data_IF_891115959794
#
_entry.id   IF_891115959794
#
_cell.length_a   1.000
_cell.length_b   1.000
_cell.length_c   1.000
_cell.angle_alpha   90.00
_cell.angle_beta   90.00
_cell.angle_gamma   90.00
#
_symmetry.space_group_name_H-M   'P 1'
#
loop_
_entity.id
_entity.type
_entity.pdbx_description
1 polymer ?
#
# COMPACT_ATOMS: atom_id res chain seq x y z
N UNK A 1 42.75 27.86 -1.67
CA UNK A 1 41.78 26.74 -3.21
C UNK A 1 41.32 25.56 -3.35
N UNK A 2 42.37 24.69 -2.55
CA UNK A 2 42.16 23.04 -2.52
C UNK A 2 41.00 22.90 -1.84
N UNK A 3 41.46 23.46 -0.46
CA UNK A 3 39.96 22.61 0.26
C UNK A 3 38.46 22.74 0.17
N UNK A 4 38.33 24.09 -0.38
CA UNK A 4 36.69 24.86 -0.99
C UNK A 4 36.44 23.51 -2.43
N UNK A 5 37.05 23.25 -3.02
CA UNK A 5 37.11 22.53 -3.86
C UNK A 5 36.58 20.77 -3.60
N UNK A 6 37.43 20.42 -2.49
CA UNK A 6 37.47 19.06 -1.54
C UNK A 6 35.91 18.69 -1.07
N UNK A 7 35.56 20.32 -0.06
CA UNK A 7 34.47 20.24 0.32
C UNK A 7 32.82 20.47 -0.88
N UNK A 8 33.63 21.13 -1.50
CA UNK A 8 32.54 20.82 -2.62
C UNK A 8 32.14 19.40 -3.28
N UNK A 9 33.54 19.09 -3.73
CA UNK A 9 33.01 17.45 -3.81
C UNK A 9 32.62 16.49 -2.91
N UNK A 10 32.67 16.59 -1.82
CA UNK A 10 32.03 16.23 -0.81
C UNK A 10 30.66 16.11 -0.64
N UNK A 11 30.42 17.42 -0.58
CA UNK A 11 29.32 18.26 -0.46
C UNK A 11 28.22 17.87 -1.89
N UNK A 12 28.80 17.73 -3.23
CA UNK A 12 28.14 16.69 -4.23
C UNK A 12 28.21 15.84 -4.12
N UNK A 13 29.26 15.06 -4.11
CA UNK A 13 28.90 13.54 -3.56
C UNK A 13 28.00 13.38 -2.70
N UNK A 14 27.54 13.29 -1.57
CA UNK A 14 27.09 13.74 -0.51
C UNK A 14 25.23 13.91 -1.28
N UNK A 15 25.18 15.08 -1.60
CA UNK A 15 24.08 15.27 -2.41
C UNK A 15 23.73 14.38 -3.52
N UNK A 16 24.43 13.73 -4.78
CA UNK A 16 25.07 12.74 -5.52
C UNK A 16 24.17 11.12 -4.72
N UNK A 17 24.46 10.79 -3.22
CA UNK A 17 24.24 9.85 -2.45
C UNK A 17 23.18 10.11 -1.93
N UNK A 18 22.80 11.19 -1.38
CA UNK A 18 21.33 11.27 -0.99
C UNK A 18 20.14 11.70 -2.04
N UNK A 19 20.48 11.39 -3.47
CA UNK A 19 19.51 11.75 -4.59
C UNK A 19 19.14 10.38 -4.90
N UNK A 20 18.90 9.12 -4.32
CA UNK A 20 19.02 8.10 -4.39
C UNK A 20 17.45 7.73 -4.53
N UNK A 21 16.98 8.11 -6.20
CA UNK A 21 15.94 7.79 -6.40
C UNK A 21 14.86 8.46 -6.05
N UNK A 22 14.74 9.71 -5.89
CA UNK A 22 13.65 10.52 -5.72
C UNK A 22 12.52 10.93 -7.18
N UNK A 23 11.84 10.21 -6.96
CA UNK A 23 10.73 9.90 -8.01
C UNK A 23 9.75 10.69 -8.01
N UNK A 24 8.77 10.69 -9.19
CA UNK A 24 7.72 11.66 -9.19
C UNK A 24 6.60 10.82 -8.49
N UNK A 25 5.96 11.84 -7.26
CA UNK A 25 4.97 11.12 -6.45
C UNK A 25 5.14 10.39 -5.04
N UNK A 26 6.59 11.16 -5.13
CA UNK A 26 6.80 10.34 -3.24
C UNK A 26 6.27 11.32 -2.35
N UNK A 27 6.04 10.53 -1.53
CA UNK A 27 5.77 12.05 -0.11
C UNK A 27 6.59 11.59 1.19
N UNK A 28 6.79 12.46 1.76
CA UNK A 28 7.12 13.10 3.06
C UNK A 28 6.26 13.88 3.99
N UNK A 29 7.15 13.54 5.15
CA UNK A 29 6.75 14.28 6.22
C UNK A 29 7.35 15.27 6.94
N UNK A 30 7.10 16.32 7.35
CA UNK A 30 7.51 17.83 7.26
C UNK A 30 7.18 18.62 8.55
N UNK A 31 8.13 19.16 9.49
CA UNK A 31 7.99 19.31 10.84
C UNK A 31 8.99 20.62 11.47
N UNK A 32 8.50 21.68 11.10
CA UNK A 32 9.45 23.24 11.29
C UNK A 32 10.63 22.96 10.22
N UNK A 33 9.83 22.90 9.10
CA UNK A 33 10.86 22.99 8.02
C UNK A 33 11.94 21.84 7.41
N UNK A 34 11.86 21.05 8.76
CA UNK A 34 12.86 19.88 8.10
C UNK A 34 12.01 18.41 7.83
N UNK A 35 12.42 17.75 6.93
CA UNK A 35 11.64 16.36 6.35
C UNK A 35 12.54 15.17 7.21
N UNK A 36 11.85 14.33 7.41
CA UNK A 36 12.54 13.19 8.60
C UNK A 36 11.75 12.14 7.91
N UNK A 37 12.36 10.51 7.64
CA UNK A 37 11.69 9.51 7.12
C UNK A 37 11.58 8.87 7.95
N UNK A 38 11.66 9.43 9.43
CA UNK A 38 11.70 8.48 11.06
C UNK A 38 10.06 9.35 11.31
N UNK A 39 9.54 10.60 11.01
CA UNK A 39 8.01 10.42 11.15
C UNK A 39 6.96 10.12 10.80
N UNK A 40 6.24 10.07 11.92
CA UNK A 40 4.49 9.93 11.93
C UNK A 40 3.68 10.65 11.16
N UNK A 41 3.91 12.12 11.58
CA UNK A 41 3.06 13.45 11.98
C UNK A 41 3.86 13.97 11.45
N UNK A 42 2.99 15.41 10.60
CA UNK A 42 3.90 16.30 9.68
C UNK A 42 2.87 17.22 9.01
N UNK A 43 3.42 17.42 8.84
CA UNK A 43 2.89 18.38 7.24
C UNK A 43 3.39 17.66 6.38
N UNK A 44 2.34 17.38 4.75
CA UNK A 44 2.38 16.59 3.75
C UNK A 44 3.31 17.07 2.50
N UNK A 45 3.85 16.60 2.00
CA UNK A 45 5.05 17.28 1.08
C UNK A 45 4.72 15.85 -0.05
N UNK A 46 4.76 16.46 -1.02
CA UNK A 46 4.67 15.50 -2.37
C UNK A 46 5.88 16.16 -3.71
N UNK A 47 6.43 15.06 -4.12
CA UNK A 47 7.65 15.34 -5.05
C UNK A 47 6.60 15.13 -6.39
N UNK A 48 5.97 16.33 -6.95
CA UNK A 48 5.17 16.50 -8.07
C UNK A 48 5.44 17.89 -8.54
N UNK A 49 5.03 17.56 -10.24
CA UNK A 49 4.89 18.94 -11.02
C UNK A 49 4.10 19.79 -11.07
N UNK A 50 3.61 21.01 -11.29
CA UNK A 50 2.21 21.76 -11.38
C UNK A 50 1.74 22.07 -12.80
N UNK A 51 0.54 22.24 -12.73
CA UNK A 51 -0.54 22.56 -14.07
C UNK A 51 0.87 23.72 -14.72
N UNK A 52 1.53 24.75 -14.53
CA UNK A 52 2.64 25.20 -15.29
C UNK A 52 4.08 25.57 -15.46
N UNK A 53 4.20 23.69 -15.08
CA UNK A 53 5.88 23.39 -14.79
C UNK A 53 5.99 21.57 -15.09
N UNK A 54 6.59 21.80 -16.02
CA UNK A 54 6.96 20.17 -16.22
C UNK A 54 7.90 19.41 -15.18
N UNK A 55 8.93 20.44 -14.95
CA UNK A 55 10.06 20.32 -14.00
C UNK A 55 8.62 19.67 -12.33
N UNK A 56 9.30 18.04 -11.77
CA UNK A 56 9.36 17.84 -10.35
C UNK A 56 9.85 18.81 -9.39
N UNK A 57 9.09 19.13 -8.14
CA UNK A 57 9.31 20.06 -6.87
C UNK A 57 8.59 19.39 -6.07
N UNK A 58 9.22 19.34 -4.79
CA UNK A 58 8.47 19.44 -3.23
C UNK A 58 7.87 20.50 -3.20
N UNK A 59 6.29 20.03 -2.82
CA UNK A 59 5.24 21.25 -2.31
C UNK A 59 4.52 20.46 -1.66
N UNK A 60 3.69 21.27 -1.02
CA UNK A 60 2.48 21.14 -0.15
C UNK A 60 1.23 20.82 -0.96
N UNK A 61 0.15 20.20 -0.17
CA UNK A 61 -1.22 19.97 -0.22
C UNK A 61 -2.36 20.55 0.43
N UNK A 62 -2.80 21.45 -0.56
CA UNK A 62 -3.68 22.14 0.07
C UNK A 62 -5.01 20.94 1.04
N UNK A 63 -5.03 22.36 1.96
CA UNK A 63 -6.51 21.44 2.54
C UNK A 63 -7.88 21.84 2.63
N UNK A 64 -8.63 21.13 1.73
CA UNK A 64 -9.97 21.38 1.67
C UNK A 64 -11.08 20.77 2.30
N UNK A 65 -11.46 21.05 3.83
CA UNK A 65 -12.87 20.36 4.27
C UNK A 65 -13.83 19.80 3.79
N UNK A 66 -14.12 19.65 2.46
CA UNK A 66 -15.58 19.20 1.62
C UNK A 66 -14.37 18.07 0.83
N UNK A 67 -13.47 18.14 0.53
CA UNK A 67 -12.74 16.41 -0.13
C UNK A 67 -11.69 15.88 0.29
N UNK A 68 -11.09 16.17 2.28
CA UNK A 68 -10.02 16.31 2.84
C UNK A 68 -10.01 15.53 3.97
N UNK A 69 -10.67 14.03 4.11
CA UNK A 69 -11.01 13.63 5.53
C UNK A 69 -10.19 12.19 5.99
N UNK A 70 -10.50 11.59 6.75
CA UNK A 70 -9.85 10.57 6.93
C UNK A 70 -9.15 9.29 5.87
N UNK A 71 -10.02 9.32 5.07
CA UNK A 71 -9.41 8.40 3.87
C UNK A 71 -8.35 8.97 2.89
N UNK A 72 -8.46 10.22 2.54
CA UNK A 72 -7.44 10.63 1.88
C UNK A 72 -5.83 10.87 2.44
N UNK A 73 -6.25 11.11 4.29
CA UNK A 73 -5.15 10.92 5.23
C UNK A 73 -4.66 9.51 5.18
N UNK A 74 -5.43 8.90 5.60
CA UNK A 74 -5.27 7.06 5.68
C UNK A 74 -4.14 6.69 4.60
N UNK A 75 -5.00 7.19 2.97
CA UNK A 75 -3.83 6.48 1.97
C UNK A 75 -2.75 7.53 1.83
N UNK A 76 -2.39 8.46 2.21
CA UNK A 76 -1.28 8.95 2.68
C UNK A 76 -0.39 8.69 3.26
N UNK A 77 -1.15 7.91 4.81
CA UNK A 77 -0.26 7.12 5.53
C UNK A 77 -0.06 5.89 5.50
N UNK A 78 -0.67 5.32 4.14
CA UNK A 78 -0.41 3.81 3.31
C UNK A 78 1.25 4.21 2.39
N UNK A 79 0.98 5.39 1.70
CA UNK A 79 1.73 5.98 0.99
C UNK A 79 3.23 5.59 1.86
N UNK A 80 2.97 6.15 3.35
CA UNK A 80 4.74 6.29 3.73
C UNK A 80 4.59 5.01 4.97
N UNK A 81 3.46 4.27 4.36
CA UNK A 81 4.00 1.99 4.98
C UNK A 81 3.59 2.28 6.05
N UNK A 82 2.48 3.28 6.84
CA UNK A 82 1.78 3.06 7.96
C UNK A 82 0.24 2.19 7.76
N UNK A 83 -0.21 1.49 8.76
CA UNK A 83 -1.34 0.88 8.35
C UNK A 83 -2.54 2.05 7.78
N UNK A 84 -2.57 3.12 8.46
CA UNK A 84 -3.92 4.50 8.45
C UNK A 84 -3.76 5.31 9.09
N UNK A 85 -4.40 6.54 8.85
CA UNK A 85 -4.22 7.78 9.75
C UNK A 85 -5.31 7.41 11.10
N UNK A 86 -4.18 8.16 11.77
CA UNK A 86 -5.38 8.73 13.69
C UNK A 86 -5.36 9.53 13.86
N UNK A 87 -4.81 11.04 12.64
CA UNK A 87 -5.51 12.27 12.83
C UNK A 87 -5.09 12.97 11.34
N UNK A 88 -5.79 13.88 11.24
CA UNK A 88 -5.65 14.93 9.96
C UNK A 88 -5.82 16.14 10.38
N UNK A 89 -5.62 16.99 9.51
CA UNK A 89 -6.05 18.66 9.31
C UNK A 89 -5.37 19.66 8.41
N UNK A 90 -5.54 20.81 9.09
CA UNK A 90 -5.03 22.25 8.49
C UNK A 90 -4.01 22.34 8.98
N UNK A 91 -2.90 22.80 8.65
CA UNK A 91 -1.62 22.81 9.34
C UNK A 91 -1.75 24.03 9.94
N UNK A 92 -2.45 24.90 9.86
CA UNK A 92 -2.66 26.48 10.72
C UNK A 92 -3.18 25.91 12.12
N UNK A 93 -3.53 25.23 12.05
CA UNK A 93 -4.35 24.51 13.39
C UNK A 93 -3.81 23.70 14.20
N UNK A 94 -2.52 23.06 13.85
CA UNK A 94 -1.32 22.34 14.24
C UNK A 94 -0.18 23.47 14.41
N UNK A 95 -0.01 24.53 14.16
CA UNK A 95 1.31 25.17 14.40
C UNK A 95 2.16 25.03 15.59
N UNK A 96 1.57 24.82 16.50
CA UNK A 96 2.12 24.46 17.76
C UNK A 96 3.04 23.40 17.54
N UNK A 97 2.70 22.61 17.07
CA UNK A 97 3.35 20.92 16.56
C UNK A 97 3.78 20.72 15.20
N UNK A 98 3.49 21.48 14.53
CA UNK A 98 4.45 20.93 12.83
C UNK A 98 5.07 22.33 12.66
N UNK A 99 4.89 23.48 13.22
CA UNK A 99 5.49 24.51 12.60
C UNK A 99 4.93 25.31 11.44
N UNK A 100 5.49 26.05 10.58
CA UNK A 100 5.49 26.19 9.34
C UNK A 100 6.52 25.77 8.76
N UNK A 101 5.84 25.68 6.94
CA UNK A 101 7.23 25.23 5.61
C UNK A 101 7.64 26.50 5.01
N UNK A 102 8.12 26.33 4.26
CA UNK A 102 8.63 27.20 3.07
C UNK A 102 8.00 26.30 1.55
N UNK A 103 7.61 25.34 1.29
CA UNK A 103 7.37 24.36 0.06
C UNK A 103 5.79 25.39 -0.60
N UNK A 104 5.66 25.84 -2.19
CA UNK A 104 4.56 26.07 -2.08
C UNK A 104 3.40 25.08 -2.37
N UNK A 105 2.29 25.21 -1.79
CA UNK A 105 0.88 24.28 -1.86
C UNK A 105 1.07 24.12 -3.83
N UNK A 106 1.22 22.41 -3.72
CA UNK A 106 1.07 22.35 -5.91
C UNK A 106 0.50 21.63 -5.91
N UNK A 107 -0.43 20.82 -5.20
CA UNK A 107 -1.95 19.72 -5.20
C UNK A 107 -2.88 20.49 -4.42
N UNK A 108 -4.36 20.14 -4.81
CA UNK A 108 -4.96 20.40 -4.28
C UNK A 108 -6.24 19.72 -4.55
N UNK A 109 -7.40 19.81 -3.94
CA UNK A 109 -8.83 18.85 -4.47
C UNK A 109 -8.41 17.21 -4.54
N UNK A 110 -7.89 17.10 -3.26
CA UNK A 110 -7.08 15.29 -3.16
C UNK A 110 -8.50 14.82 -2.92
N UNK A 111 -9.30 13.70 -3.36
CA UNK A 111 -10.16 12.89 -3.17
C UNK A 111 -10.02 11.57 -3.68
N UNK A 112 -10.08 10.80 -2.61
CA UNK A 112 -10.04 9.21 -3.00
C UNK A 112 -10.84 8.73 -2.67
N UNK A 113 -11.57 7.49 -3.27
CA UNK A 113 -12.98 6.64 -3.59
C UNK A 113 -12.95 5.97 -2.52
N UNK A 114 -11.28 5.82 -1.90
CA UNK A 114 -11.43 4.52 -0.47
C UNK A 114 -10.28 4.58 0.17
N UNK A 115 -10.73 4.33 1.43
CA UNK A 115 -9.28 4.18 2.31
C UNK A 115 -8.36 3.04 2.02
N UNK A 116 -8.59 2.22 1.11
CA UNK A 116 -7.68 1.16 0.93
C UNK A 116 -6.78 1.11 -0.20
N UNK A 117 -6.93 2.53 -0.49
CA UNK A 117 -5.90 2.84 -1.85
C UNK A 117 -4.60 3.01 -1.09
N UNK A 118 -3.28 2.43 -1.71
CA UNK A 118 -2.35 2.93 -1.26
C UNK A 118 -0.93 3.98 -1.51
N UNK A 119 -1.61 4.56 -2.58
CA UNK A 119 -0.81 5.84 -2.49
C UNK A 119 -2.06 7.26 -3.61
N UNK A 120 -1.43 8.16 -3.13
CA UNK A 120 -2.29 9.32 -3.76
C UNK A 120 -2.30 9.55 -5.35
N UNK A 121 -2.06 8.72 -6.16
CA UNK A 121 -2.34 8.50 -7.70
C UNK A 121 -3.46 7.85 -7.90
N UNK A 122 -4.09 6.47 -6.94
CA UNK A 122 -4.88 6.33 -6.85
C UNK A 122 -6.46 7.48 -6.56
N UNK A 123 -5.85 8.51 -6.29
CA UNK A 123 -6.70 9.57 -5.86
C UNK A 123 -7.06 9.90 -7.25
N UNK A 124 -7.95 11.33 -7.37
CA UNK A 124 -8.24 12.42 -7.85
C UNK A 124 -7.82 13.68 -7.50
N UNK A 125 -7.24 14.33 -8.09
CA UNK A 125 -6.75 16.29 -6.98
C UNK A 125 -6.27 16.69 -8.55
N UNK A 126 -6.10 18.25 -8.28
CA UNK A 126 -6.02 19.13 -8.60
C UNK A 126 -4.64 19.51 -8.83
N UNK A 127 -3.89 20.60 -10.14
CA UNK A 127 -2.45 21.13 -10.04
C UNK A 127 -3.09 22.39 -10.46
N UNK A 128 -4.57 22.83 -10.49
CA UNK A 128 -4.59 24.27 -10.40
C UNK A 128 -5.13 24.47 -8.71
N UNK A 129 -4.01 25.42 -8.47
CA UNK A 129 -4.48 25.51 -6.76
C UNK A 129 -5.75 26.90 -6.60
N UNK A 130 -6.41 26.65 -5.53
CA UNK A 130 -7.72 27.08 -5.26
C UNK A 130 -7.04 28.80 -4.52
N UNK A 131 -7.38 29.86 -4.62
CA UNK A 131 -7.32 30.94 -4.13
C UNK A 131 -7.55 30.97 -2.74
N UNK A 132 -8.11 30.27 -2.19
CA UNK A 132 -7.94 29.67 -0.68
C UNK A 132 -6.86 29.13 -0.05
N UNK A 133 -5.97 28.40 -1.06
CA UNK A 133 -4.67 27.74 -0.21
C UNK A 133 -3.84 28.99 -0.94
N UNK A 134 -3.86 30.04 -0.33
CA UNK A 134 -2.54 30.76 -0.50
C UNK A 134 -1.35 31.39 0.25
N UNK A 135 -1.50 30.47 1.70
CA UNK A 135 -0.84 30.63 2.92
C UNK A 135 -0.81 29.45 3.42
N UNK A 136 0.51 29.32 3.75
CA UNK A 136 1.25 27.90 3.92
C UNK A 136 0.61 27.33 5.39
N UNK A 137 -0.43 28.11 6.50
CA UNK A 137 -1.09 27.52 6.86
C UNK A 137 -2.44 26.75 6.23
N UNK A 138 -3.20 26.76 5.22
CA UNK A 138 -3.69 26.07 4.58
C UNK A 138 -3.23 24.77 4.30
N UNK A 139 -1.90 24.35 4.32
CA UNK A 139 -1.58 23.08 4.08
C UNK A 139 -2.31 21.57 5.12
N UNK A 140 -2.21 20.38 4.35
CA UNK A 140 -2.38 19.42 4.87
C UNK A 140 -1.38 18.97 6.17
N UNK A 141 -1.98 18.60 7.17
CA UNK A 141 -1.18 18.14 8.21
C UNK A 141 -1.85 16.18 8.06
N UNK A 142 -0.76 15.26 8.65
CA UNK A 142 -1.69 13.81 8.79
C UNK A 142 -0.43 13.36 10.20
N UNK A 143 -1.41 12.87 10.92
CA UNK A 143 -1.19 12.15 11.62
C UNK A 143 -0.95 10.39 11.32
N UNK A 144 -0.48 9.53 11.31
CA UNK A 144 -0.25 8.32 11.07
C UNK A 144 -0.15 7.39 12.38
N UNK A 145 -1.20 6.06 12.50
CA UNK A 145 -0.50 4.68 13.25
C UNK A 145 1.04 4.70 13.60
N UNK A 146 1.22 4.26 14.98
CA UNK A 146 2.29 3.58 14.77
C UNK A 146 2.46 2.25 14.26
N UNK A 147 1.40 1.40 14.18
CA UNK A 147 1.49 0.25 13.24
C UNK A 147 1.75 0.28 11.73
N UNK A 148 2.62 -0.61 10.90
CA UNK A 148 3.02 -0.53 9.56
C UNK A 148 1.97 -2.00 9.37
N UNK A 149 1.71 -1.53 7.63
CA UNK A 149 0.99 -2.41 6.81
C UNK A 149 1.84 -3.84 6.72
N UNK A 150 3.02 -3.81 6.78
CA UNK A 150 3.60 -5.44 7.28
C UNK A 150 3.93 -5.65 8.84
N UNK A 151 3.19 -5.48 9.39
CA UNK A 151 3.05 -5.67 11.07
C UNK A 151 2.58 -7.37 11.48
N UNK A 152 1.50 -7.69 10.23
CA UNK A 152 0.94 -8.57 10.07
C UNK A 152 0.78 -9.22 8.60
N UNK A 153 1.99 -9.54 8.29
CA UNK A 153 2.13 -9.57 6.76
C UNK A 153 1.26 -10.45 6.76
N UNK A 154 0.97 -10.86 5.08
CA UNK A 154 0.45 -12.15 4.51
C UNK A 154 1.49 -12.84 3.36
N UNK A 155 1.37 -14.12 2.75
CA UNK A 155 2.37 -14.85 2.02
C UNK A 155 2.33 -13.62 0.22
N UNK A 156 3.30 -13.65 0.33
CA UNK A 156 3.20 -12.59 -1.40
C UNK A 156 3.37 -11.25 -1.02
N UNK A 157 2.90 -10.42 0.32
CA UNK A 157 2.86 -9.13 0.23
C UNK A 157 4.65 -8.87 -0.21
N UNK A 158 5.05 -7.91 -0.34
CA UNK A 158 6.15 -7.07 -0.51
C UNK A 158 6.27 -5.95 -0.46
N UNK A 159 7.67 -5.48 0.00
CA UNK A 159 7.81 -4.10 0.65
C UNK A 159 9.15 -3.74 0.29
N UNK A 160 9.05 -2.26 0.60
CA UNK A 160 11.01 -1.38 0.19
C UNK A 160 11.17 -1.00 1.37
N UNK A 161 12.32 -1.92 1.78
CA UNK A 161 13.68 -1.33 2.54
C UNK A 161 15.11 -0.82 2.58
N UNK A 162 15.66 -0.11 3.60
CA UNK A 162 16.52 0.95 3.36
C UNK A 162 17.06 1.53 2.36
N UNK A 163 15.74 2.45 1.91
CA UNK A 163 15.84 3.38 0.74
C UNK A 163 15.34 4.78 1.67
N UNK A 164 15.60 6.04 1.46
CA UNK A 164 15.15 7.27 2.05
C UNK A 164 13.58 7.03 1.90
N UNK A 165 12.92 6.99 0.80
CA UNK A 165 11.55 7.33 0.72
C UNK A 165 10.88 5.73 0.58
N UNK A 166 9.60 5.97 0.50
CA UNK A 166 8.75 4.73 0.83
C UNK A 166 8.22 4.01 -1.01
N UNK A 167 8.91 5.08 -1.70
CA UNK A 167 8.72 4.71 -2.82
C UNK A 167 10.34 3.91 -3.97
N UNK A 168 11.37 3.82 -2.72
CA UNK A 168 12.73 3.44 -3.42
C UNK A 168 13.11 2.31 -2.09
N UNK A 169 13.57 0.90 -2.72
CA UNK A 169 14.07 0.62 -1.45
C UNK A 169 14.93 -0.81 -1.85
N UNK A 170 15.60 -1.69 -1.08
CA UNK A 170 15.47 -3.35 -1.38
C UNK A 170 13.51 -3.60 -1.50
N UNK A 171 13.94 -4.34 -2.46
CA UNK A 171 12.43 -5.91 -2.57
C UNK A 171 12.84 -6.83 -1.83
N UNK A 172 11.45 -6.47 -0.85
CA UNK A 172 11.34 -7.94 -0.08
C UNK A 172 9.60 -8.29 -0.01
N UNK A 173 9.84 -9.97 -0.39
CA UNK A 173 8.31 -10.34 -0.17
C UNK A 173 8.34 -11.45 1.21
N UNK A 174 7.42 -11.78 1.42
CA UNK A 174 7.16 -12.65 2.47
C UNK A 174 6.71 -13.79 2.00
N UNK A 175 7.48 -14.92 2.30
CA UNK A 175 7.11 -16.34 2.21
C UNK A 175 7.40 -16.91 3.11
N UNK A 176 7.18 -18.20 3.79
CA UNK A 176 7.34 -19.19 4.76
C UNK A 176 7.85 -18.70 5.85
N UNK A 177 6.80 -18.05 6.02
CA UNK A 177 6.54 -16.95 7.48
C UNK A 177 7.46 -15.68 7.90
N UNK A 178 8.88 -15.56 6.68
CA UNK A 178 9.52 -14.63 6.57
C UNK A 178 10.14 -13.70 5.66
N UNK A 179 10.68 -12.71 6.42
CA UNK A 179 10.75 -11.72 5.25
C UNK A 179 11.81 -12.45 4.84
N UNK A 180 12.03 -12.11 2.75
CA UNK A 180 13.09 -12.65 2.10
C UNK A 180 13.64 -11.39 1.16
N UNK A 181 14.63 -11.62 -0.18
CA UNK A 181 15.17 -10.78 -0.73
C UNK A 181 14.62 -11.30 -1.87
N UNK A 182 14.54 -10.70 -3.13
CA UNK A 182 14.52 -10.81 -4.16
C UNK A 182 16.07 -10.75 -5.49
N UNK A 183 16.23 -11.99 -6.09
CA UNK A 183 17.18 -11.79 -6.70
C UNK A 183 17.26 -11.39 -7.96
N UNK A 184 18.04 -10.65 -8.73
CA UNK A 184 18.38 -9.38 -9.69
C UNK A 184 18.07 -10.81 -11.21
N UNK A 185 18.62 -12.08 -11.00
CA UNK A 185 18.99 -12.96 -11.78
C UNK A 185 17.25 -12.91 -13.37
N UNK A 186 17.15 -13.09 -13.99
CA UNK A 186 16.42 -12.85 -15.12
C UNK A 186 15.39 -11.54 -14.30
N UNK A 187 15.82 -10.75 -13.61
CA UNK A 187 14.36 -9.77 -12.94
C UNK A 187 14.35 -8.17 -13.99
N UNK A 188 13.29 -8.23 -14.74
CA UNK A 188 13.31 -7.40 -15.94
C UNK A 188 12.66 -6.45 -15.53
N UNK A 189 12.20 -5.60 -16.39
CA UNK A 189 11.46 -4.05 -16.21
C UNK A 189 10.02 -4.53 -16.68
N UNK A 190 9.33 -5.82 -16.44
CA UNK A 190 7.71 -5.66 -16.72
C UNK A 190 7.80 -6.20 -14.88
N UNK A 191 8.77 -7.15 -14.63
CA UNK A 191 8.38 -7.73 -12.98
C UNK A 191 8.99 -6.23 -11.76
N UNK A 192 9.28 -5.04 -11.84
CA UNK A 192 9.57 -3.83 -11.37
C UNK A 192 8.38 -3.18 -11.71
N UNK A 193 7.65 -3.37 -13.13
CA UNK A 193 6.30 -2.30 -12.90
C UNK A 193 4.95 -3.19 -12.28
N UNK A 194 4.94 -4.50 -12.74
CA UNK A 194 4.23 -5.60 -11.51
C UNK A 194 4.99 -5.41 -10.08
N UNK A 195 5.96 -5.33 -9.71
CA UNK A 195 6.13 -4.92 -8.19
C UNK A 195 5.54 -3.06 -7.33
N UNK A 196 5.93 -2.44 -8.48
CA UNK A 196 5.36 -1.16 -8.14
C UNK A 196 3.89 -1.15 -8.28
N UNK A 197 3.53 -1.76 -9.47
CA UNK A 197 1.93 -1.72 -9.00
C UNK A 197 1.05 -2.40 -7.92
N UNK A 198 1.83 -3.40 -7.38
CA UNK A 198 1.26 -4.08 -6.50
C UNK A 198 1.50 -3.14 -5.30
N UNK A 199 2.47 -1.95 -5.02
CA UNK A 199 2.79 -0.76 -4.15
C UNK A 199 2.14 0.25 -4.48
N UNK A 200 0.92 -0.21 -5.74
CA UNK A 200 0.28 1.32 -5.62
C UNK A 200 1.08 2.21 -6.34
N UNK A 201 2.14 2.05 -7.47
CA UNK A 201 2.26 2.93 -8.14
C UNK A 201 2.45 2.55 -9.51
N UNK A 202 2.28 3.89 -10.67
CA UNK A 202 2.06 2.93 -12.15
C UNK A 202 3.47 2.97 -12.83
N UNK A 203 4.36 3.21 -12.51
CA UNK A 203 5.56 2.19 -12.87
C UNK A 203 6.51 2.40 -12.04
N UNK A 204 7.75 2.08 -12.04
CA UNK A 204 9.14 2.10 -12.30
C UNK A 204 10.34 2.87 -12.69
N UNK A 205 10.56 3.48 -11.72
CA UNK A 205 12.24 4.18 -12.40
C UNK A 205 13.40 3.66 -12.17
N UNK A 206 13.29 2.52 -11.50
CA UNK A 206 14.67 1.47 -11.35
C UNK A 206 14.61 0.73 -10.70
N UNK A 207 15.30 -0.98 -11.04
CA UNK A 207 15.25 -1.74 -10.96
C UNK A 207 16.35 -2.37 -10.16
N UNK A 208 17.00 -1.26 -10.49
CA UNK A 208 19.15 -1.32 -10.09
C UNK A 208 19.36 -0.51 -9.09
N UNK A 209 20.33 -0.89 -8.42
CA UNK A 209 20.89 -0.48 -6.64
C UNK A 209 21.58 -0.91 -6.38
N UNK A 210 22.38 -0.77 -5.15
CA UNK A 210 23.17 -1.71 -4.07
C UNK A 210 22.65 -1.26 -2.52
N UNK A 211 21.47 -1.73 -2.37
CA UNK A 211 20.70 -2.43 -1.57
C UNK A 211 20.55 -3.81 -0.86
N UNK A 212 21.87 -4.53 -0.28
CA UNK A 212 22.29 -5.94 0.03
C UNK A 212 21.02 -6.13 1.08
N UNK A 213 20.77 -7.01 1.22
CA UNK A 213 20.39 -7.91 2.43
C UNK A 213 21.34 -8.20 3.13
N UNK A 214 20.61 -8.53 4.95
CA UNK A 214 21.66 -8.98 5.65
C UNK A 214 21.73 -10.90 5.47
N UNK A 215 23.09 -10.93 5.76
CA UNK A 215 23.56 -12.05 5.21
C UNK A 215 22.80 -13.18 5.50
N UNK A 216 22.16 -13.33 6.82
CA UNK A 216 20.97 -14.12 7.19
C UNK A 216 19.43 -14.24 6.88
N UNK A 217 19.30 -12.84 6.23
CA UNK A 217 18.42 -13.39 5.71
C UNK A 217 17.83 -13.86 4.11
N UNK A 218 16.82 -14.74 3.92
CA UNK A 218 16.81 -15.69 2.89
C UNK A 218 16.46 -14.80 1.45
N UNK A 219 17.17 -15.40 0.30
CA UNK A 219 16.67 -15.09 -0.75
C UNK A 219 15.25 -15.71 -1.32
N UNK A 220 14.43 -15.22 -1.49
CA UNK A 220 13.14 -15.78 -1.47
C UNK A 220 12.97 -16.54 -3.10
N UNK A 221 12.76 -15.26 -4.20
CA UNK A 221 12.55 -15.20 -5.69
C UNK A 221 13.86 -14.87 -5.96
N UNK A 222 13.43 -16.33 -7.62
CA UNK A 222 14.69 -15.43 -8.50
C UNK A 222 14.04 -15.95 -9.80
N UNK A 223 14.49 -16.13 -11.31
CA UNK A 223 14.03 -16.02 -12.44
C UNK A 223 12.54 -15.32 -12.19
N UNK A 224 12.22 -14.47 -11.98
CA UNK A 224 10.70 -13.53 -11.92
C UNK A 224 10.32 -13.82 -12.99
N UNK A 225 9.45 -13.81 -13.76
CA UNK A 225 8.72 -13.81 -15.50
C UNK A 225 6.98 -12.91 -14.91
N UNK A 226 6.87 -12.07 -14.98
CA UNK A 226 5.23 -11.05 -15.05
C UNK A 226 5.04 -11.46 -16.69
N UNK A 227 5.39 -11.97 -17.27
CA UNK A 227 5.16 -11.59 -18.74
C UNK A 227 3.64 -11.41 -19.13
N UNK A 228 2.83 -12.26 -18.25
CA UNK A 228 1.63 -12.58 -18.41
C UNK A 228 0.70 -11.20 -18.29
N UNK A 229 0.38 -10.24 -18.94
CA UNK A 229 -0.50 -9.17 -18.64
C UNK A 229 -1.95 -9.24 -17.43
N UNK A 230 -2.24 -10.77 -16.88
CA UNK A 230 -2.93 -10.65 -15.78
C UNK A 230 -2.52 -10.38 -14.48
N UNK A 231 -1.16 -10.54 -14.38
CA UNK A 231 -0.04 -10.48 -13.16
C UNK A 231 0.22 -9.29 -12.57
N UNK A 232 -1.04 -8.77 -11.58
CA UNK A 232 -0.91 -7.78 -10.35
C UNK A 232 -0.61 -7.91 -9.58
N UNK A 233 0.34 -9.21 -8.99
CA UNK A 233 0.96 -9.68 -7.61
C UNK A 233 2.57 -10.30 -8.46
N UNK A 234 3.58 -9.86 -7.69
CA UNK A 234 4.64 -10.67 -7.65
C UNK A 234 4.55 -12.06 -7.72
N UNK A 235 3.69 -12.44 -6.71
CA UNK A 235 3.47 -14.03 -6.33
C UNK A 235 3.34 -14.65 -7.14
N UNK A 236 2.71 -14.11 -8.03
CA UNK A 236 1.83 -14.91 -9.31
C UNK A 236 2.82 -14.83 -10.45
N UNK A 237 4.09 -14.31 -10.67
CA UNK A 237 5.12 -14.61 -11.11
C UNK A 237 6.01 -15.79 -11.33
N UNK A 238 6.25 -15.64 -9.91
CA UNK A 238 6.86 -16.43 -9.19
C UNK A 238 6.47 -16.95 -8.09
N UNK A 239 6.48 -18.70 -7.87
CA UNK A 239 6.13 -19.21 -6.18
C UNK A 239 6.91 -18.93 -5.39
N UNK A 240 6.48 -18.70 -4.19
CA UNK A 240 7.57 -19.26 -2.80
C UNK A 240 8.37 -20.54 -3.11
N UNK A 241 9.52 -20.51 -2.46
CA UNK A 241 10.26 -21.90 -3.19
C UNK A 241 10.46 -22.66 -1.49
N UNK A 242 10.42 -24.22 -1.91
CA UNK A 242 10.59 -24.89 -0.38
C UNK A 242 12.20 -24.58 0.30
N UNK A 243 12.98 -24.59 -0.59
CA UNK A 243 13.89 -23.92 0.15
C UNK A 243 14.57 -22.79 -1.10
N UNK A 244 15.51 -21.60 -0.11
CA UNK A 244 16.13 -20.86 -0.62
C UNK A 244 16.63 -20.81 -1.41
N UNK A 245 17.09 -19.84 -2.67
CA UNK A 245 17.89 -20.14 -3.58
C UNK A 245 19.59 -19.60 -3.40
N UNK A 246 20.53 -20.25 -4.09
CA UNK A 246 21.58 -19.52 -4.10
C UNK A 246 22.41 -18.48 -4.65
N UNK A 247 21.78 -17.14 -4.43
CA UNK A 247 22.04 -16.21 -5.16
C UNK A 247 22.15 -15.39 -3.86
N UNK A 248 23.06 -14.75 -4.20
CA UNK A 248 23.41 -13.73 -3.20
C UNK A 248 23.37 -12.35 -2.64
N UNK A 249 23.44 -12.07 -1.71
CA UNK A 249 22.73 -10.64 -1.49
C UNK A 249 23.32 -8.93 -2.27
N UNK A 250 24.37 -9.36 -2.88
CA UNK A 250 24.89 -8.68 -4.08
C UNK A 250 24.30 -8.36 -5.46
N UNK A 251 23.20 -9.65 -5.30
CA UNK A 251 22.22 -9.54 -6.57
C UNK A 251 21.10 -9.16 -6.15
N UNK A 252 20.36 -8.71 -4.87
CA UNK A 252 19.03 -8.14 -4.28
C UNK A 252 18.64 -6.92 -5.27
N UNK A 253 17.63 -7.39 -5.73
CA UNK A 253 17.27 -6.16 -6.34
C UNK A 253 16.43 -4.79 -5.36
N UNK A 254 16.77 -3.70 -5.93
CA UNK A 254 16.60 -2.18 -5.28
C UNK A 254 15.69 -1.93 -6.21
N UNK A 255 14.43 -1.58 -6.00
CA UNK A 255 13.31 -1.52 -6.69
C UNK A 255 13.02 0.62 -6.44
N UNK A 256 12.63 1.25 -7.52
CA UNK A 256 12.27 2.59 -7.27
C UNK A 256 11.02 2.58 -8.14
N UNK A 257 9.88 3.66 -7.59
CA UNK A 257 8.59 3.35 -7.53
C UNK A 257 8.29 5.00 -8.56
N UNK A 258 7.45 5.25 -9.35
CA UNK A 258 6.93 6.39 -9.42
C UNK A 258 5.93 6.78 -10.52
N UNK A 259 5.13 8.15 -10.66
CA UNK A 259 4.07 7.78 -11.02
C UNK A 259 4.31 8.61 -12.44
N UNK A 260 4.31 7.38 -13.41
CA UNK A 260 4.00 7.34 -14.54
C UNK A 260 2.86 8.30 -15.53
N UNK A 261 2.81 9.48 -15.82
CA UNK A 261 1.93 10.29 -16.28
C UNK A 261 1.19 9.95 -17.27
N UNK A 262 1.97 8.97 -18.40
CA UNK A 262 1.41 8.67 -19.48
C UNK A 262 0.75 7.04 -19.11
N UNK A 263 0.45 6.66 -18.40
CA UNK A 263 0.11 5.25 -17.67
C UNK A 263 -0.75 5.54 -16.77
N UNK A 264 -1.75 4.43 -16.65
CA UNK A 264 -2.87 4.15 -15.76
C UNK A 264 -2.38 4.47 -14.26
N UNK A 265 -3.20 4.60 -13.27
CA UNK A 265 -2.38 4.63 -12.05
C UNK A 265 -2.86 3.47 -11.65
N UNK A 266 -2.66 2.39 -10.62
CA UNK A 266 -2.70 0.71 -10.27
C UNK A 266 -4.14 1.15 -9.47
N UNK A 267 -5.07 0.02 -9.62
CA UNK A 267 -5.98 -0.41 -9.21
C UNK A 267 -5.69 -1.53 -8.12
N UNK A 268 -4.04 -1.34 -7.86
CA UNK A 268 -4.10 -2.43 -6.66
C UNK A 268 -4.38 -1.91 -5.33
N UNK A 269 -5.31 -2.22 -4.39
CA UNK A 269 -5.50 -1.81 -2.78
C UNK A 269 -4.33 -2.90 -1.79
N UNK A 270 -5.21 -2.36 -0.49
CA UNK A 270 -4.18 -3.19 0.38
C UNK A 270 -4.71 -4.83 0.05
N UNK A 271 -5.12 -5.21 -0.09
CA UNK A 271 -6.26 -6.30 -0.21
C UNK A 271 -5.81 -7.60 -1.64
N UNK A 272 -5.57 -6.45 -2.78
CA UNK A 272 -5.62 -7.26 -3.82
C UNK A 272 -4.88 -8.39 -4.29
N UNK A 273 -3.46 -8.33 -3.44
CA UNK A 273 -2.80 -9.41 -3.42
C UNK A 273 -2.70 -10.64 -2.20
N UNK A 274 -3.58 -9.97 -1.67
CA UNK A 274 -3.97 -11.45 -0.37
C UNK A 274 -4.00 -12.79 -0.34
N UNK A 275 -3.97 -12.83 -1.28
CA UNK A 275 -4.75 -14.74 -2.19
C UNK A 275 -3.85 -14.51 -3.17
N UNK A 276 -2.70 -14.06 -3.64
CA UNK A 276 -1.62 -13.88 -4.67
C UNK A 276 -0.82 -15.53 -3.38
N UNK A 277 -0.35 -16.46 -4.34
CA UNK A 277 0.24 -17.52 -3.80
C UNK A 277 -1.04 -18.42 -3.70
N UNK A 278 -2.25 -18.16 -4.23
CA UNK A 278 -3.47 -19.36 -3.30
C UNK A 278 -3.74 -20.29 -4.88
N UNK A 279 -2.42 -21.34 -5.82
CA UNK A 279 -3.02 -22.36 -6.21
C UNK A 279 -3.90 -22.95 -5.45
N UNK A 280 -4.91 -22.84 -6.69
CA UNK A 280 -6.52 -23.85 -6.06
C UNK A 280 -5.76 -24.92 -6.54
N UNK A 281 -5.51 -26.23 -5.29
CA UNK A 281 -5.62 -27.44 -5.69
C UNK A 281 -6.55 -27.74 -6.13
N UNK A 282 -6.73 -27.98 -7.49
CA UNK A 282 -8.17 -28.50 -7.76
C UNK A 282 -8.86 -29.73 -6.80
N UNK A 283 -10.18 -28.93 -6.48
CA UNK A 283 -11.03 -29.96 -5.94
C UNK A 283 -10.98 -30.04 -4.33
N UNK A 284 -11.21 -29.05 -3.58
CA UNK A 284 -11.72 -28.78 -2.25
C UNK A 284 -12.35 -27.93 -1.79
N UNK A 285 -12.59 -26.65 -2.27
CA UNK A 285 -13.02 -26.04 -2.22
C UNK A 285 -14.72 -25.32 -2.24
N UNK A 286 -15.32 -25.88 -3.21
CA UNK A 286 -16.70 -26.21 -3.29
C UNK A 286 -17.70 -27.48 -2.04
N UNK A 287 -16.58 -28.33 -1.78
CA UNK A 287 -17.12 -28.83 -0.57
C UNK A 287 -17.41 -28.40 0.33
N UNK A 288 -16.46 -27.60 1.27
CA UNK A 288 -16.60 -26.92 2.11
C UNK A 288 -17.85 -26.08 2.60
N UNK A 289 -17.73 -25.46 0.92
CA UNK A 289 -19.20 -24.27 1.13
C UNK A 289 -20.49 -25.04 0.59
N UNK A 290 -20.42 -26.15 0.12
CA UNK A 290 -21.62 -26.72 -0.41
C UNK A 290 -21.78 -27.82 0.41
N UNK A 291 -21.06 -28.31 1.53
CA UNK A 291 -21.52 -29.29 2.75
C UNK A 291 -21.89 -28.53 3.62
N UNK A 292 -21.12 -27.35 4.39
CA UNK A 292 -22.13 -26.49 5.39
C UNK A 292 -23.34 -26.11 4.67
N UNK A 293 -23.01 -25.46 3.84
CA UNK A 293 -24.80 -25.11 3.23
C UNK A 293 -25.87 -25.80 3.04
N UNK A 294 -25.27 -27.15 2.70
CA UNK A 294 -26.18 -28.53 2.43
C UNK A 294 -26.33 -29.13 3.58
N UNK A 295 -25.89 -29.42 4.63
CA UNK A 295 -25.50 -29.43 5.95
C UNK A 295 -26.79 -28.82 6.77
N UNK A 296 -26.49 -27.76 6.64
CA UNK A 296 -27.31 -26.47 7.37
C UNK A 296 -28.99 -26.27 7.11
N UNK A 297 -28.77 -26.62 5.21
CA UNK A 297 -30.41 -26.61 4.90
C UNK A 297 -30.94 -28.36 5.05
N UNK A 298 -30.13 -29.47 5.28
CA UNK A 298 -30.81 -31.04 5.92
C UNK A 298 -31.22 -30.56 7.36
N UNK A 299 -30.56 -29.84 8.31
CA UNK A 299 -30.92 -29.59 9.63
C UNK A 299 -32.22 -28.83 9.60
N UNK A 300 -32.67 -27.49 8.59
CA UNK A 300 -33.32 -26.49 8.76
C UNK A 300 -34.46 -27.15 8.21
N UNK A 301 -34.88 -28.14 7.35
CA UNK A 301 -35.72 -28.82 7.06
C UNK A 301 -36.08 -30.10 7.84
N UNK A 302 -34.85 -30.71 8.59
CA UNK A 302 -35.45 -31.54 9.56
C UNK A 302 -36.30 -30.82 10.77
N UNK A 303 -36.04 -29.66 10.78
CA UNK A 303 -36.11 -28.85 12.42
C UNK A 303 -37.63 -28.40 11.52
N UNK A 304 -37.95 -27.82 10.61
CA UNK A 304 -39.31 -27.98 9.87
C UNK A 304 -40.26 -28.72 9.85
N UNK A 305 -39.64 -30.21 9.42
CA UNK A 305 -40.37 -31.42 9.39
C UNK A 305 -41.10 -31.47 10.49
N UNK A 306 -39.92 -31.21 11.97
CA UNK A 306 -40.43 -32.02 13.36
C UNK A 306 -40.98 -31.09 13.54
N UNK A 307 -41.12 -29.53 13.39
CA UNK A 307 -41.84 -28.63 13.74
C UNK A 307 -43.76 -28.83 13.35
N UNK A 308 -43.57 -28.83 12.05
CA UNK A 308 -44.89 -29.45 11.18
C UNK A 308 -45.53 -31.02 11.69
N UNK A 309 -44.49 -32.12 11.89
CA UNK A 309 -45.08 -33.24 12.56
C UNK A 309 -45.59 -32.47 14.37
N UNK A 310 -44.85 -31.69 15.12
CA UNK A 310 -45.61 -31.70 16.35
C UNK A 310 -46.96 -30.44 16.21
N UNK A 311 -46.90 -29.67 15.22
CA UNK A 311 -48.61 -28.95 14.84
C UNK A 311 -49.77 -29.95 14.30
N UNK A 312 -49.26 -30.53 13.99
CA UNK A 312 -50.28 -31.71 12.98
C UNK A 312 -50.91 -32.99 14.53
N UNK A 313 -50.25 -33.17 15.62
CA UNK A 313 -50.08 -33.67 16.29
C UNK A 313 -50.65 -33.49 17.55
N UNK A 314 -51.18 -31.76 17.97
CA UNK A 314 -52.12 -31.37 18.78
C UNK A 314 -53.67 -31.23 18.94
N UNK A 315 -53.91 -31.33 17.72
CA UNK A 315 -55.30 -31.02 17.54
C UNK A 315 -56.26 -32.47 17.28
N UNK A 316 -56.09 -33.52 18.16
CA UNK A 316 -57.05 -34.87 17.97
C UNK A 316 -57.13 -35.53 18.75
N UNK A 317 -57.44 -34.43 20.55
CA UNK A 317 -57.68 -35.35 21.35
C UNK A 317 -58.89 -34.64 22.50
N UNK A 318 -59.38 -33.93 22.28
CA UNK A 318 -60.98 -33.40 23.08
C UNK A 318 -62.47 -33.47 22.16
N UNK A 319 -62.57 -34.81 22.21
CA UNK A 319 -63.80 -35.34 22.12
C UNK A 319 -64.04 -36.18 22.72
N UNK A 320 -65.06 -35.79 23.86
CA UNK A 320 -65.57 -36.58 25.08
C UNK A 320 -66.81 -37.58 24.74
N UNK A 321 -66.92 -38.57 24.44
CA UNK A 321 -68.52 -39.40 24.55
C UNK A 321 -69.26 -38.86 25.85
N UNK A 322 -70.45 -37.96 25.42
CA UNK A 322 -71.39 -38.68 26.71
C UNK A 322 -72.14 -39.68 26.44
N UNK A 323 -72.28 -40.20 27.64
CA UNK A 323 -73.71 -41.32 27.48
C UNK A 323 -74.84 -40.70 28.04
N UNK A 324 -75.83 -40.17 27.40
CA UNK A 324 -76.79 -40.20 28.02
C UNK A 324 -77.61 -41.04 28.95
N UNK A 325 -78.70 -41.28 29.81
CA UNK A 325 -79.93 -41.75 30.01
C UNK A 325 -80.47 -41.29 29.44
#
# INVERSE_FOLDING_TARGET
MKLLSIFSLFVALFCAVHSQFLARGTVQLVVNGVPLSSYSSGIVQIYYFTSSSSSNRWGNICYDISTFDSTEASVICHQLGYSGASGYGRAGDAISLYGTDTAATILADVNCGSSSYLTLEQCSFSRIISSSCTSNSEDVYVSCYTSRIWDRPYSGQIRLVGGTYSSYGRLEIYCNEQWGTVCDDSFGYIDARVACRQLGYSDYSTYTGNLAGYSSQPIWLKDVDCSSSSFDCLANCASCPTLEYTCRHSQDVALGCEFESTLTASSNTLSTCRYANFIPESNTRYIIGGVVFGVLILICICCCCCCCCCYYGIKKSDEKPSVTD
#
